data_IF_158090151359
#
_entry.id   IF_158090151359
#
_cell.length_a   1.000
_cell.length_b   1.000
_cell.length_c   1.000
_cell.angle_alpha   90.00
_cell.angle_beta   90.00
_cell.angle_gamma   90.00
#
_symmetry.space_group_name_H-M   'P 1'
#
loop_
_entity.id
_entity.type
_entity.pdbx_description
1 polymer ?
#
# COMPACT_ATOMS: atom_id res chain seq x y z
N UNK A 1 29.30 -0.84 0.50
CA UNK A 1 28.16 0.45 0.80
C UNK A 1 27.56 1.22 -0.12
N UNK A 2 29.12 1.97 -0.63
CA UNK A 2 28.88 3.09 -1.58
C UNK A 2 28.65 2.98 -3.04
N UNK A 3 28.83 1.51 -3.46
CA UNK A 3 29.00 0.91 -4.68
C UNK A 3 27.60 0.24 -4.70
N UNK A 4 26.39 -0.46 -3.77
CA UNK A 4 24.91 -0.73 -3.42
C UNK A 4 24.51 0.61 -3.67
N UNK A 5 24.27 1.62 -2.97
CA UNK A 5 23.46 2.97 -2.91
C UNK A 5 23.87 3.42 -4.39
N UNK A 6 25.01 3.23 -5.11
CA UNK A 6 24.92 4.14 -6.28
C UNK A 6 24.28 3.23 -7.48
N UNK A 7 23.96 1.78 -7.25
CA UNK A 7 23.26 1.62 -8.04
C UNK A 7 21.86 1.05 -7.64
N UNK A 8 21.42 1.30 -6.29
CA UNK A 8 19.87 1.49 -6.20
C UNK A 8 19.49 2.44 -6.67
N UNK A 9 20.17 3.70 -6.62
CA UNK A 9 20.05 5.02 -7.09
C UNK A 9 20.06 5.20 -8.25
N UNK A 10 21.19 4.82 -9.65
CA UNK A 10 20.81 4.49 -10.66
C UNK A 10 19.85 3.66 -11.45
N UNK A 11 19.97 2.69 -10.80
CA UNK A 11 18.70 2.20 -11.12
C UNK A 11 17.13 3.05 -10.95
N UNK A 12 16.92 3.62 -9.46
CA UNK A 12 15.43 4.19 -9.01
C UNK A 12 15.66 5.52 -10.23
N UNK A 13 16.82 6.33 -10.84
CA UNK A 13 16.79 6.85 -11.88
C UNK A 13 16.36 6.46 -13.40
N UNK A 14 15.68 5.49 -13.61
CA UNK A 14 15.61 4.68 -14.84
C UNK A 14 13.88 4.82 -14.96
N UNK A 15 13.44 5.08 -13.30
CA UNK A 15 12.08 5.90 -13.45
C UNK A 15 11.55 6.85 -13.80
N UNK A 16 10.70 7.21 -14.80
CA UNK A 16 9.74 8.38 -14.82
C UNK A 16 8.25 7.89 -14.13
N UNK A 17 8.14 8.80 -12.99
CA UNK A 17 7.58 8.57 -12.26
C UNK A 17 5.91 9.33 -13.42
N UNK A 18 5.87 9.70 -14.31
CA UNK A 18 4.67 9.68 -15.44
C UNK A 18 4.78 9.17 -16.52
N UNK A 19 5.30 8.35 -16.90
CA UNK A 19 5.00 7.29 -17.86
C UNK A 19 4.13 5.74 -17.22
N UNK A 20 4.39 5.81 -16.01
CA UNK A 20 3.87 4.04 -15.88
C UNK A 20 5.20 2.80 -15.78
N UNK A 21 5.03 1.74 -15.06
CA UNK A 21 6.31 1.04 -15.03
C UNK A 21 6.62 -0.37 -16.65
N UNK A 22 5.32 -0.13 -17.13
CA UNK A 22 5.22 -0.63 -18.15
C UNK A 22 5.98 -0.23 -19.56
N UNK A 23 6.23 1.07 -19.39
CA UNK A 23 6.29 1.61 -20.18
C UNK A 23 7.81 2.17 -20.89
N UNK A 24 8.77 1.76 -19.86
CA UNK A 24 9.95 2.22 -19.44
C UNK A 24 11.07 1.35 -19.68
N UNK A 25 10.66 0.12 -20.01
CA UNK A 25 11.68 -1.00 -20.72
C UNK A 25 12.56 -1.26 -19.42
N UNK A 26 11.82 -1.47 -18.67
CA UNK A 26 12.10 -1.83 -16.17
C UNK A 26 12.13 -3.42 -16.48
N UNK A 27 12.35 -4.45 -17.71
CA UNK A 27 11.77 -5.65 -17.06
C UNK A 27 12.85 -6.51 -16.53
N UNK A 28 13.89 -5.65 -16.66
CA UNK A 28 15.26 -6.50 -15.84
C UNK A 28 15.24 -6.09 -14.23
N UNK A 29 14.14 -5.25 -13.72
CA UNK A 29 14.46 -4.84 -12.96
C UNK A 29 12.84 -5.30 -11.83
N UNK A 30 12.48 -5.42 -12.53
CA UNK A 30 11.10 -6.57 -12.05
C UNK A 30 11.34 -8.22 -11.83
N UNK A 31 12.14 -8.11 -11.22
CA UNK A 31 13.05 -9.72 -10.39
C UNK A 31 12.18 -9.54 -9.02
N UNK A 32 12.79 -10.90 -7.77
CA UNK A 32 12.63 -11.22 -6.72
C UNK A 32 13.42 -9.57 -5.73
N UNK A 33 12.90 -9.26 -4.93
CA UNK A 33 13.82 -8.31 -4.22
C UNK A 33 15.20 -8.71 -3.65
N UNK A 34 15.09 -10.23 -3.18
CA UNK A 34 16.14 -10.53 -2.29
C UNK A 34 17.13 -11.15 -3.81
N UNK A 35 16.45 -11.19 -5.14
CA UNK A 35 18.05 -11.45 -6.52
C UNK A 35 18.61 -10.17 -6.39
N UNK A 36 17.37 -9.20 -6.10
CA UNK A 36 18.36 -7.85 -6.23
C UNK A 36 19.21 -7.46 -5.14
N UNK A 37 18.83 -7.51 -4.39
CA UNK A 37 19.93 -7.41 -2.93
C UNK A 37 20.97 -8.32 -3.55
N UNK A 38 20.92 -9.35 -3.36
CA UNK A 38 22.08 -10.15 -3.35
C UNK A 38 23.17 -9.87 -4.66
N UNK A 39 22.80 -9.24 -5.46
CA UNK A 39 23.94 -8.49 -6.72
C UNK A 39 24.48 -7.59 -5.94
N UNK A 40 23.96 -6.72 -4.85
CA UNK A 40 24.68 -5.64 -4.67
C UNK A 40 25.49 -6.03 -3.48
N UNK A 41 25.74 -7.29 -3.20
CA UNK A 41 26.97 -7.59 -2.41
C UNK A 41 27.10 -7.05 -1.52
N UNK A 42 25.71 -6.64 -0.48
CA UNK A 42 25.74 -5.72 0.49
C UNK A 42 26.52 -6.82 2.48
N UNK A 43 27.51 -6.26 3.19
CA UNK A 43 28.03 -6.76 4.26
C UNK A 43 26.99 -6.40 4.91
N UNK A 44 26.85 -8.15 6.46
CA UNK A 44 25.28 -8.47 6.66
C UNK A 44 24.27 -7.59 7.22
N UNK A 45 25.08 -6.24 8.43
CA UNK A 45 24.10 -5.33 9.13
C UNK A 45 23.76 -4.41 7.57
N UNK A 46 24.28 -4.04 6.60
CA UNK A 46 23.39 -3.16 5.85
C UNK A 46 22.43 -3.83 4.92
N UNK A 47 22.78 -4.91 4.48
CA UNK A 47 22.12 -6.23 4.03
C UNK A 47 20.72 -6.36 4.79
N UNK A 48 20.83 -6.73 6.26
CA UNK A 48 19.42 -6.97 6.63
C UNK A 48 19.19 -5.59 6.73
N UNK A 49 19.37 -4.66 7.32
CA UNK A 49 18.46 -3.46 7.29
C UNK A 49 17.66 -2.84 6.35
N UNK A 50 18.79 -3.19 5.19
CA UNK A 50 18.03 -2.57 4.09
C UNK A 50 16.57 -3.48 3.99
N UNK A 51 16.28 -5.21 3.72
CA UNK A 51 15.68 -6.19 4.04
C UNK A 51 14.36 -5.62 4.77
N UNK A 52 14.97 -5.48 5.47
CA UNK A 52 13.45 -5.03 6.86
C UNK A 52 13.18 -3.82 6.61
N UNK A 53 13.69 -2.80 6.34
CA UNK A 53 12.39 -1.77 5.86
C UNK A 53 12.26 -2.09 4.76
N UNK A 54 12.63 -2.84 3.39
CA UNK A 54 11.84 -3.06 2.19
C UNK A 54 10.51 -4.06 2.99
N UNK A 55 10.91 -4.98 3.49
CA UNK A 55 9.46 -5.47 4.29
C UNK A 55 8.57 -5.03 4.55
N UNK A 56 9.43 -4.01 6.12
CA UNK A 56 7.90 -3.07 6.39
C UNK A 56 7.24 -2.52 5.18
N UNK A 57 8.54 -1.92 4.64
CA UNK A 57 7.27 -0.80 3.42
C UNK A 57 6.32 -1.68 2.32
N UNK A 58 6.85 -2.79 1.71
CA UNK A 58 5.94 -3.08 0.72
C UNK A 58 5.25 -4.04 1.09
N UNK A 59 5.60 -4.54 2.57
CA UNK A 59 4.34 -5.53 2.84
C UNK A 59 4.32 -6.76 2.50
N UNK A 60 5.60 -7.27 2.21
CA UNK A 60 5.83 -8.68 1.26
C UNK A 60 7.59 -9.08 1.51
N UNK A 61 7.57 -10.40 2.00
CA UNK A 61 9.03 -11.10 2.20
C UNK A 61 9.77 -10.63 1.03
N UNK A 62 10.90 -10.71 1.10
CA UNK A 62 11.73 -10.46 0.19
C UNK A 62 11.78 -11.23 -1.41
N UNK A 63 11.34 -12.54 -0.89
CA UNK A 63 11.00 -13.55 -2.28
C UNK A 63 9.90 -13.17 -2.85
N UNK A 64 9.27 -12.79 -2.23
CA UNK A 64 7.95 -12.46 -3.29
C UNK A 64 7.95 -10.82 -3.63
N UNK A 65 8.29 -9.74 -3.29
CA UNK A 65 8.58 -8.29 -3.06
C UNK A 65 9.41 -7.81 -4.58
N UNK A 66 8.90 -6.94 -5.23
CA UNK A 66 9.41 -6.69 -6.93
C UNK A 66 10.40 -5.62 -6.45
N UNK A 67 11.64 -6.09 -7.05
CA UNK A 67 12.96 -5.33 -6.63
C UNK A 67 12.41 -3.69 -7.68
N UNK A 68 11.72 -3.66 -8.84
CA UNK A 68 11.29 -2.55 -8.97
C UNK A 68 10.43 -1.61 -8.62
N UNK A 69 9.53 -2.50 -7.48
CA UNK A 69 8.61 -1.95 -6.83
C UNK A 69 9.41 -0.96 -5.89
N UNK A 70 10.38 -1.57 -4.86
CA UNK A 70 11.21 -0.69 -3.85
C UNK A 70 12.18 0.19 -4.89
N UNK A 71 12.25 0.29 -6.00
CA UNK A 71 12.88 1.19 -6.54
C UNK A 71 12.08 2.58 -7.07
N UNK A 72 10.44 2.49 -7.56
CA UNK A 72 9.49 3.09 -7.66
C UNK A 72 9.24 3.90 -6.48
N UNK A 73 9.23 3.39 -4.71
CA UNK A 73 9.39 4.16 -3.85
C UNK A 73 10.25 4.54 -3.56
N UNK A 74 11.38 4.75 -3.90
CA UNK A 74 13.00 5.57 -3.91
C UNK A 74 12.79 6.80 -5.27
N UNK A 75 12.14 6.59 -6.23
CA UNK A 75 12.09 7.52 -6.94
C UNK A 75 10.79 8.12 -6.22
N UNK A 76 9.83 7.73 -5.67
CA UNK A 76 8.58 8.77 -5.55
C UNK A 76 9.09 9.96 -4.43
N UNK A 77 10.01 9.08 -3.61
CA UNK A 77 10.99 9.49 -2.40
C UNK A 77 11.80 10.90 -2.94
N UNK A 78 11.53 11.69 -3.67
CA UNK A 78 12.68 12.37 -4.84
C UNK A 78 14.02 11.45 -4.83
N UNK A 79 13.95 10.09 -5.77
CA UNK A 79 15.18 9.44 -5.83
C UNK A 79 15.96 9.29 -4.48
N UNK A 80 15.80 9.01 -3.13
CA UNK A 80 15.91 9.02 -2.25
C UNK A 80 15.60 7.87 -1.16
N UNK A 81 16.64 6.83 -1.22
CA UNK A 81 16.61 5.37 -0.31
C UNK A 81 15.95 5.92 0.86
N UNK A 82 16.86 7.28 2.20
CA UNK A 82 16.71 6.96 3.16
C UNK A 82 15.24 8.10 3.08
N UNK A 83 14.96 8.71 2.25
CA UNK A 83 13.35 9.09 2.35
C UNK A 83 12.61 8.25 2.37
N UNK A 84 12.31 7.54 2.08
CA UNK A 84 11.16 5.56 2.16
C UNK A 84 11.61 6.15 3.83
N UNK A 85 11.99 6.29 4.66
CA UNK A 85 11.80 6.16 6.11
C UNK A 85 11.90 7.28 6.69
N UNK A 86 12.47 8.41 6.36
CA UNK A 86 12.22 9.56 6.58
C UNK A 86 10.94 10.65 6.26
N UNK A 87 10.56 9.98 5.67
CA UNK A 87 8.76 10.60 5.41
C UNK A 87 8.20 10.48 6.15
N UNK A 88 8.01 9.37 7.31
CA UNK A 88 7.88 9.48 8.77
C UNK A 88 8.19 10.31 9.61
N UNK A 89 7.83 11.44 8.93
CA UNK A 89 7.73 13.01 9.59
C UNK A 89 6.37 13.03 10.24
N UNK A 90 5.34 13.12 10.45
CA UNK A 90 4.39 13.88 11.18
C UNK A 90 3.12 12.99 11.25
N UNK A 91 2.13 13.34 12.41
CA UNK A 91 1.08 12.03 12.28
C UNK A 91 -0.61 13.43 12.27
N UNK A 92 -1.31 12.64 12.33
CA UNK A 92 -2.82 13.66 12.56
C UNK A 92 -2.90 13.50 13.79
N UNK A 93 -2.76 14.77 14.83
CA UNK A 93 -2.44 15.00 16.27
C UNK A 93 -4.28 14.27 16.96
N UNK A 94 -4.99 14.48 15.87
CA UNK A 94 -6.59 13.99 16.14
C UNK A 94 -7.04 12.67 15.26
N UNK A 95 -6.17 12.15 14.49
CA UNK A 95 -5.95 11.09 13.94
C UNK A 95 -6.96 11.36 12.62
N UNK A 96 -6.85 10.23 11.45
CA UNK A 96 -7.08 10.85 10.06
C UNK A 96 -8.73 10.93 10.48
N UNK A 97 -9.57 10.66 11.42
CA UNK A 97 -10.96 10.91 10.81
C UNK A 97 -11.47 12.10 10.93
N UNK A 98 -10.20 13.87 11.37
CA UNK A 98 -10.82 14.88 11.56
C UNK A 98 -10.97 15.09 10.38
N UNK A 99 -9.82 14.91 9.70
CA UNK A 99 -10.08 15.48 7.90
C UNK A 99 -11.08 14.22 7.31
N UNK A 100 -11.19 12.97 7.30
CA UNK A 100 -12.22 12.55 6.75
C UNK A 100 -13.64 13.03 7.16
N UNK A 101 -13.69 13.75 8.42
CA UNK A 101 -15.26 13.80 8.60
C UNK A 101 -15.36 15.05 8.31
N UNK A 102 -13.97 16.30 7.67
CA UNK A 102 -14.37 17.34 7.93
C UNK A 102 -14.56 17.55 5.88
N UNK A 103 -13.90 16.82 5.49
CA UNK A 103 -13.92 16.67 3.68
C UNK A 103 -15.68 16.34 3.38
N UNK A 104 -15.99 15.20 4.77
CA UNK A 104 -17.37 14.43 4.56
C UNK A 104 -18.46 15.60 4.83
N UNK A 105 -18.33 16.73 5.36
CA UNK A 105 -19.49 18.27 5.49
C UNK A 105 -19.56 18.95 3.95
N UNK A 106 -18.87 18.53 3.29
CA UNK A 106 -18.80 19.25 2.13
C UNK A 106 -19.33 18.79 1.26
N UNK A 107 -19.93 17.43 1.38
CA UNK A 107 -20.24 16.42 0.61
C UNK A 107 -21.76 15.66 0.82
N UNK A 108 -22.78 16.65 -0.17
CA UNK A 108 -24.09 16.78 0.24
C UNK A 108 -24.99 15.59 -0.02
N UNK A 109 -24.36 14.63 -0.49
CA UNK A 109 -24.99 13.35 -0.54
C UNK A 109 -23.97 12.14 -0.25
N UNK A 110 -24.05 11.12 0.58
CA UNK A 110 -23.40 10.25 0.89
C UNK A 110 -24.38 9.09 1.32
N UNK A 111 -24.18 7.94 0.64
CA UNK A 111 -24.90 6.52 0.85
C UNK A 111 -24.46 5.49 1.61
N UNK A 112 -24.26 4.93 2.61
CA UNK A 112 -23.17 4.35 3.52
C UNK A 112 -23.91 2.93 3.37
N UNK A 113 -23.43 1.80 3.57
CA UNK A 113 -23.95 0.37 3.23
C UNK A 113 -24.31 0.35 1.87
N UNK A 114 -23.39 0.83 1.08
CA UNK A 114 -24.39 0.44 0.09
C UNK A 114 -23.17 0.00 -0.69
N UNK A 115 -23.10 -0.93 -1.07
CA UNK A 115 -22.11 -2.00 -2.17
C UNK A 115 -22.30 -1.81 -3.33
N UNK A 116 -21.61 -1.33 -4.09
CA UNK A 116 -21.61 -1.25 -5.73
C UNK A 116 -21.31 -2.72 -6.74
N UNK A 117 -21.89 -3.22 -7.07
CA UNK A 117 -21.62 -4.45 -7.95
C UNK A 117 -21.93 -4.61 -8.93
N UNK A 118 -22.12 -3.51 -9.96
CA UNK A 118 -22.22 -3.50 -11.15
C UNK A 118 -21.73 -1.93 -11.81
N UNK A 119 -21.18 -1.52 -12.83
CA UNK A 119 -21.22 -0.33 -13.60
C UNK A 119 -21.63 -0.57 -15.04
N UNK A 120 -22.41 -0.32 -15.80
CA UNK A 120 -22.56 -0.10 -17.21
C UNK A 120 -22.85 0.82 -17.61
N UNK A 121 -21.84 1.49 -18.49
CA UNK A 121 -21.82 1.94 -19.57
C UNK A 121 -22.52 1.96 -21.09
N UNK A 122 -23.26 1.03 -21.48
CA UNK A 122 -23.89 0.50 -22.57
C UNK A 122 -24.83 1.31 -23.17
N UNK A 123 -24.87 2.44 -22.55
CA UNK A 123 -26.46 3.40 -23.00
C UNK A 123 -26.18 4.90 -23.42
N UNK A 124 -26.74 6.02 -22.91
CA UNK A 124 -26.32 7.05 -22.88
C UNK A 124 -26.27 7.90 -21.57
N UNK A 125 -26.39 7.12 -20.58
CA UNK A 125 -25.91 7.37 -18.84
C UNK A 125 -25.42 5.99 -18.34
N UNK A 126 -24.82 6.02 -17.30
CA UNK A 126 -23.97 5.18 -16.57
C UNK A 126 -24.75 4.68 -15.78
N UNK A 127 -25.19 3.65 -15.99
CA UNK A 127 -25.70 2.83 -14.65
C UNK A 127 -25.23 2.06 -13.96
N UNK A 128 -25.06 2.12 -12.12
CA UNK A 128 -24.59 1.90 -10.99
C UNK A 128 -25.44 0.74 -10.52
N UNK A 129 -25.22 -0.17 -9.84
CA UNK A 129 -26.40 -1.21 -9.31
C UNK A 129 -25.54 -1.50 -8.24
N UNK A 130 -26.18 -2.04 -7.10
CA UNK A 130 -25.63 -2.15 -5.37
C UNK A 130 -26.51 -3.48 -5.44
N UNK A 131 -25.44 -3.65 -4.44
CA UNK A 131 -26.17 -5.33 -3.82
C UNK A 131 -27.44 -5.08 -2.86
N UNK A 132 -27.86 -3.78 -2.41
CA UNK A 132 -28.72 -3.78 -1.33
C UNK A 132 -30.48 -3.17 -2.08
N UNK A 133 -30.08 -3.65 -3.46
CA UNK A 133 -30.72 -3.77 -4.77
C UNK A 133 -31.10 -2.32 -5.43
N UNK A 134 -30.61 -1.25 -4.78
CA UNK A 134 -30.31 0.16 -5.40
C UNK A 134 -29.79 0.49 -6.74
N UNK A 135 -30.24 1.04 -7.52
CA UNK A 135 -29.38 1.93 -8.83
C UNK A 135 -29.24 3.32 -9.02
N UNK A 136 -28.45 3.45 -9.49
CA UNK A 136 -27.85 4.90 -9.43
C UNK A 136 -27.50 5.28 -11.37
N UNK A 137 -28.31 6.51 -11.94
CA UNK A 137 -27.35 6.83 -12.63
C UNK A 137 -26.42 8.40 -12.80
N UNK A 138 -25.24 8.09 -13.83
CA UNK A 138 -24.51 9.29 -13.74
C UNK A 138 -24.13 9.85 -15.08
N UNK A 139 -23.82 10.82 -15.75
CA UNK A 139 -22.90 10.84 -16.41
C UNK A 139 -21.47 10.18 -16.51
N UNK A 140 -20.71 10.36 -15.25
CA UNK A 140 -19.16 9.94 -15.02
C UNK A 140 -19.26 8.82 -13.92
N UNK A 141 -19.03 8.00 -13.39
CA UNK A 141 -18.63 7.45 -12.51
C UNK A 141 -16.78 7.50 -12.30
N UNK A 142 -16.60 7.65 -10.67
CA UNK A 142 -15.39 7.56 -10.31
C UNK A 142 -15.37 6.45 -9.52
N UNK A 143 -14.44 5.54 -9.78
CA UNK A 143 -14.19 3.97 -8.83
C UNK A 143 -12.88 4.34 -8.25
N UNK A 144 -13.53 4.74 -6.54
CA UNK A 144 -12.40 5.19 -5.84
C UNK A 144 -12.01 3.57 -4.36
N UNK A 145 -12.48 2.84 -4.81
CA UNK A 145 -12.22 1.62 -4.41
C UNK A 145 -11.03 0.98 -4.52
N UNK A 146 -10.65 0.22 -3.27
CA UNK A 146 -9.12 -0.78 -3.29
C UNK A 146 -9.04 -1.38 -4.55
N UNK A 147 -8.17 -1.66 -5.35
CA UNK A 147 -7.58 -2.29 -6.68
C UNK A 147 -8.34 -3.56 -6.46
N UNK A 148 -7.77 -4.27 -5.38
CA UNK A 148 -8.01 -5.83 -5.46
C UNK A 148 -9.59 -5.87 -5.35
N UNK A 149 -10.64 -5.13 -5.26
CA UNK A 149 -12.56 -5.25 -5.32
C UNK A 149 -12.60 -4.93 -6.37
N UNK A 150 -11.87 -4.26 -7.52
CA UNK A 150 -12.57 -3.90 -8.56
C UNK A 150 -12.83 -5.35 -9.36
N UNK A 151 -11.99 -6.57 -8.94
CA UNK A 151 -12.69 -8.07 -9.69
C UNK A 151 -14.18 -8.32 -8.99
N UNK A 152 -14.97 -7.59 -8.09
CA UNK A 152 -16.13 -8.01 -7.54
C UNK A 152 -17.16 -7.09 -8.11
N UNK A 153 -17.03 -5.79 -8.82
CA UNK A 153 -17.78 -4.94 -10.10
C UNK A 153 -17.92 -5.72 -11.21
N UNK A 154 -18.99 -5.96 -11.92
CA UNK A 154 -19.21 -6.29 -13.07
C UNK A 154 -19.05 -5.02 -13.81
N UNK A 155 -18.58 -4.66 -15.26
CA UNK A 155 -17.96 -3.27 -16.02
C UNK A 155 -18.61 -4.16 -17.05
N UNK A 156 -19.61 -3.18 -17.61
CA UNK A 156 -20.13 -3.20 -18.84
C UNK A 156 -19.99 -2.20 -20.18
N UNK A 157 -19.71 -2.21 -21.31
CA UNK A 157 -19.17 -3.22 -21.59
C UNK A 157 -17.45 -3.63 -20.83
N UNK A 158 -16.55 -4.80 -21.03
CA UNK A 158 -15.47 -5.61 -20.24
C UNK A 158 -14.54 -4.81 -20.63
N UNK A 159 -13.84 -4.13 -19.25
CA UNK A 159 -12.76 -3.24 -19.02
C UNK A 159 -11.51 -4.15 -20.23
N UNK A 160 -10.04 -3.04 -20.80
CA UNK A 160 -9.51 -3.76 -21.59
C UNK A 160 -9.08 -5.40 -20.74
N UNK A 161 -8.55 -5.69 -21.76
CA UNK A 161 -8.30 -7.39 -21.80
C UNK A 161 -6.85 -7.15 -20.43
N UNK A 162 -6.05 -6.13 -21.11
CA UNK A 162 -4.93 -6.53 -20.24
C UNK A 162 -5.01 -5.85 -18.96
N UNK A 163 -5.91 -5.00 -18.52
CA UNK A 163 -6.03 -4.75 -17.17
C UNK A 163 -6.94 -5.67 -16.67
N UNK A 164 -7.81 -6.44 -16.78
CA UNK A 164 -8.15 -7.54 -16.26
C UNK A 164 -7.88 -8.83 -16.02
N UNK A 165 -6.52 -8.84 -16.33
CA UNK A 165 -5.48 -10.10 -16.24
C UNK A 165 -5.23 -10.03 -14.73
N UNK A 166 -4.65 -8.46 -14.14
CA UNK A 166 -3.84 -8.09 -12.84
C UNK A 166 -5.02 -7.70 -12.18
N UNK A 167 -6.14 -7.41 -12.62
CA UNK A 167 -7.47 -7.28 -11.93
C UNK A 167 -7.82 -8.39 -11.11
N UNK A 168 -8.16 -9.10 -12.15
CA UNK A 168 -8.63 -10.77 -11.50
C UNK A 168 -7.56 -11.09 -10.58
N UNK A 169 -6.23 -11.26 -10.67
CA UNK A 169 -4.98 -12.09 -9.66
C UNK A 169 -5.10 -10.68 -8.45
N UNK A 170 -5.34 -9.24 -8.49
CA UNK A 170 -5.25 -8.50 -7.29
C UNK A 170 -3.61 -8.57 -7.16
N UNK A 171 -3.33 -6.96 -6.55
CA UNK A 171 -2.14 -7.16 -6.50
C UNK A 171 -0.98 -8.01 -5.21
N UNK A 172 0.12 -7.78 -4.66
CA UNK A 172 0.65 -9.01 -3.73
C UNK A 172 0.75 -8.33 -2.45
N UNK A 173 0.69 -7.21 -2.23
CA UNK A 173 0.51 -6.77 -0.71
C UNK A 173 -0.20 -7.44 0.33
N UNK A 174 0.39 -7.64 1.23
CA UNK A 174 0.04 -7.96 2.21
C UNK A 174 0.65 -7.33 4.14
N UNK A 175 0.86 -6.28 3.85
CA UNK A 175 1.43 -5.73 4.83
C UNK A 175 0.40 -5.69 5.85
N UNK A 176 0.78 -5.92 7.21
CA UNK A 176 0.45 -6.39 8.46
C UNK A 176 1.09 -5.24 9.60
N UNK A 177 0.31 -4.65 9.73
CA UNK A 177 0.38 -3.45 11.44
C UNK A 177 -0.31 -3.67 12.63
N UNK A 178 0.57 -4.00 13.24
CA UNK A 178 -0.45 -4.30 14.75
C UNK A 178 0.64 -3.28 16.03
N UNK A 179 -0.46 -2.82 16.33
CA UNK A 179 -0.16 -2.40 17.64
C UNK A 179 -0.01 -3.02 19.12
N UNK A 180 0.84 -2.71 19.85
CA UNK A 180 1.25 -3.77 20.72
C UNK A 180 1.15 -3.20 21.93
N UNK A 181 0.30 -3.67 22.87
CA UNK A 181 0.07 -3.15 24.54
C UNK A 181 1.19 -3.62 25.26
N UNK A 182 2.49 -2.81 25.84
CA UNK A 182 2.91 -3.69 26.68
C UNK A 182 3.51 -2.94 27.67
N UNK A 183 4.47 -3.60 28.79
CA UNK A 183 4.66 -3.40 29.94
C UNK A 183 6.19 -2.91 30.05
N UNK A 184 6.89 -2.34 30.45
CA UNK A 184 7.87 -2.06 30.46
C UNK A 184 9.32 -1.62 29.94
N UNK A 185 8.81 -1.16 28.62
CA UNK A 185 8.85 -0.47 27.16
C UNK A 185 9.54 0.98 27.76
N UNK A 186 10.71 1.52 27.54
CA UNK A 186 10.99 2.55 27.35
C UNK A 186 10.64 3.72 26.37
N UNK A 187 10.70 4.94 26.39
CA UNK A 187 10.05 5.83 25.49
C UNK A 187 11.39 6.09 24.54
N UNK A 188 10.88 5.79 22.75
CA UNK A 188 11.86 6.29 21.87
C UNK A 188 12.38 4.84 21.21
N UNK A 189 11.70 3.77 21.56
CA UNK A 189 12.41 2.53 21.10
C UNK A 189 12.03 2.52 19.66
N UNK A 190 13.18 2.00 18.99
CA UNK A 190 13.68 1.41 17.89
C UNK A 190 14.04 0.30 17.28
N UNK A 191 13.66 -1.02 17.18
CA UNK A 191 14.08 -2.13 16.83
C UNK A 191 14.10 -2.75 15.24
N UNK A 192 14.93 -2.44 14.26
CA UNK A 192 15.07 -2.84 13.10
C UNK A 192 15.96 -4.43 12.92
N UNK A 193 15.79 -5.32 12.19
CA UNK A 193 16.35 -6.61 12.81
C UNK A 193 15.91 -7.43 11.87
N UNK A 194 16.37 -8.84 11.71
CA UNK A 194 15.99 -10.31 11.22
C UNK A 194 14.86 -11.37 11.90
N UNK A 195 14.20 -10.53 12.79
CA UNK A 195 13.15 -11.02 13.11
C UNK A 195 11.71 -11.27 12.65
N UNK A 196 10.65 -11.94 12.86
CA UNK A 196 9.22 -11.67 11.96
C UNK A 196 8.89 -10.26 12.19
N UNK A 197 9.00 -9.66 12.66
CA UNK A 197 8.87 -8.20 12.88
C UNK A 197 10.17 -7.50 12.21
N UNK A 198 10.57 -7.46 11.09
CA UNK A 198 11.30 -7.07 10.63
C UNK A 198 11.71 -4.92 11.05
N UNK A 199 10.38 -4.84 11.71
CA UNK A 199 10.70 -3.76 12.44
C UNK A 199 9.50 -3.27 13.74
N UNK A 200 9.68 -2.94 14.58
CA UNK A 200 9.19 -2.80 16.22
C UNK A 200 9.95 -1.62 16.56
N UNK A 201 8.56 -0.50 16.59
CA UNK A 201 9.13 0.77 17.73
C UNK A 201 8.20 1.39 18.58
N UNK A 202 8.23 2.43 18.87
CA UNK A 202 7.63 3.20 20.05
C UNK A 202 6.39 3.93 19.16
N UNK A 203 5.06 3.71 19.39
CA UNK A 203 4.13 4.35 18.56
C UNK A 203 3.07 5.47 19.92
N UNK A 204 2.61 5.20 21.18
CA UNK A 204 2.30 6.39 22.10
C UNK A 204 2.80 5.70 23.36
N UNK A 205 2.71 6.55 24.20
CA UNK A 205 2.29 6.31 25.87
C UNK A 205 0.89 6.31 26.19
N UNK A 206 1.12 5.18 27.45
CA UNK A 206 -0.40 4.76 27.73
C UNK A 206 -0.15 5.15 29.22
N UNK A 207 0.62 4.83 29.78
CA UNK A 207 1.04 5.35 31.37
C UNK A 207 2.46 5.21 31.79
N UNK A 208 3.06 5.96 32.84
CA UNK A 208 4.00 6.32 33.50
C UNK A 208 4.46 4.53 33.08
N UNK A 209 4.15 3.73 32.86
CA UNK A 209 4.64 2.17 33.04
C UNK A 209 4.17 0.89 31.63
N UNK A 210 3.40 1.63 30.87
CA UNK A 210 2.86 1.06 29.62
C UNK A 210 2.82 2.03 28.40
N UNK A 211 3.10 1.33 27.21
CA UNK A 211 3.26 1.97 26.13
C UNK A 211 2.58 1.28 24.85
N UNK A 212 2.28 1.65 23.86
CA UNK A 212 1.80 0.69 22.13
C UNK A 212 3.31 0.85 21.69
N UNK A 213 3.65 -0.22 21.32
CA UNK A 213 4.75 -0.51 20.45
C UNK A 213 3.91 -0.95 19.09
N UNK A 214 4.43 -0.12 17.69
CA UNK A 214 4.10 -0.88 16.31
C UNK A 214 5.04 -1.54 15.75
N UNK A 215 4.16 -2.66 15.41
CA UNK A 215 5.58 -3.46 14.25
C UNK A 215 4.50 -3.68 13.33
N UNK A 216 5.30 -3.61 12.07
CA UNK A 216 5.42 -4.11 10.59
C UNK A 216 6.05 -5.51 10.23
N UNK A 217 4.69 -6.33 9.72
CA UNK A 217 5.36 -7.78 8.72
C UNK A 217 4.42 -8.00 7.78
N UNK A 218 4.20 -9.01 7.56
CA UNK A 218 3.11 -9.19 6.66
C UNK A 218 2.26 -10.24 6.69
N UNK A 219 0.81 -10.96 6.56
CA UNK A 219 0.03 -11.51 7.09
C UNK A 219 0.25 -13.05 6.10
N UNK A 220 1.40 -12.81 5.45
CA UNK A 220 1.07 -14.68 5.22
C UNK A 220 2.83 -15.02 5.57
N UNK A 221 3.39 -14.34 6.64
CA UNK A 221 4.38 -14.89 7.00
C UNK A 221 4.30 -14.62 8.39
N UNK A 222 3.33 -14.15 9.11
CA UNK A 222 2.84 -13.78 10.41
C UNK A 222 1.05 -13.95 10.57
N UNK A 223 0.97 -14.69 11.84
CA UNK A 223 -0.55 -15.33 11.93
C UNK A 223 -0.76 -14.00 13.65
N UNK A 224 -1.22 -12.92 12.92
CA UNK A 224 -1.78 -12.18 14.51
C UNK A 224 -2.44 -12.55 15.66
N UNK A 225 -3.36 -13.49 15.44
CA UNK A 225 -4.19 -14.39 16.20
C UNK A 225 -3.38 -15.07 17.03
N UNK A 226 -2.42 -15.67 17.13
CA UNK A 226 -1.36 -16.33 17.79
C UNK A 226 -0.75 -15.12 18.97
N UNK A 227 -1.48 -15.06 19.75
CA UNK A 227 -0.32 -14.06 20.90
C UNK A 227 0.91 -14.98 21.74
N UNK A 228 1.33 -15.78 21.68
CA UNK A 228 2.37 -16.64 21.48
C UNK A 228 3.35 -16.63 20.61
N UNK A 229 2.91 -16.71 19.59
CA UNK A 229 4.22 -15.95 18.59
C UNK A 229 4.62 -14.19 18.79
N UNK A 230 3.30 -13.76 18.39
CA UNK A 230 3.38 -12.06 19.16
C UNK A 230 4.74 -11.90 20.74
N UNK A 231 4.33 -12.83 21.45
CA UNK A 231 5.20 -12.55 22.71
C UNK A 231 6.81 -12.91 22.39
N UNK A 232 6.92 -13.79 21.27
CA UNK A 232 8.17 -14.32 21.31
C UNK A 232 9.10 -13.75 20.23
N UNK A 233 8.01 -12.89 19.07
CA UNK A 233 8.39 -11.53 17.95
C UNK A 233 8.93 -10.21 18.86
N UNK A 234 8.39 -10.02 20.44
CA UNK A 234 8.69 -8.85 20.81
C UNK A 234 10.13 -9.51 21.94
N UNK A 235 9.79 -10.39 22.40
CA UNK A 235 11.11 -11.27 22.79
C UNK A 235 12.49 -10.83 22.38
N UNK A 236 12.01 -11.35 21.28
CA UNK A 236 13.69 -11.07 20.41
C UNK A 236 14.19 -10.13 20.43
N UNK A 237 13.41 -8.89 20.61
CA UNK A 237 14.42 -7.59 20.95
C UNK A 237 14.22 -7.09 21.67
N UNK A 238 13.33 -7.08 22.76
CA UNK A 238 13.07 -6.86 23.98
C UNK A 238 12.55 -7.54 24.87
N UNK A 239 13.55 -8.73 25.63
CA UNK A 239 13.60 -9.37 26.58
C UNK A 239 12.78 -9.17 27.67
N UNK A 240 13.20 -8.29 28.16
CA UNK A 240 12.52 -7.15 29.71
C UNK A 240 11.07 -6.81 29.34
N UNK A 241 10.23 -6.83 28.06
CA UNK A 241 9.22 -6.03 27.85
C UNK A 241 7.97 -7.27 27.89
N UNK A 242 7.36 -7.02 28.62
CA UNK A 242 5.64 -7.73 28.94
C UNK A 242 4.82 -7.38 27.38
N UNK A 243 4.25 -8.20 26.97
CA UNK A 243 3.07 -7.75 26.29
C UNK A 243 2.12 -8.14 26.84
N UNK A 244 1.01 -7.61 26.85
CA UNK A 244 -0.14 -6.97 27.73
C UNK A 244 -1.85 -7.27 26.60
N UNK A 245 -1.38 -6.93 25.43
CA UNK A 245 -2.66 -7.04 24.03
C UNK A 245 -1.91 -6.48 22.55
N UNK A 246 -2.80 -6.79 22.25
CA UNK A 246 -2.44 -6.58 20.50
C UNK A 246 -3.88 -5.75 19.85
N UNK A 247 -4.05 -4.72 19.13
CA UNK A 247 -4.67 -4.32 18.04
C UNK A 247 -4.06 -4.13 16.76
N UNK A 248 -5.24 -4.22 15.75
CA UNK A 248 -5.02 -4.44 14.74
C UNK A 248 -6.14 -4.85 13.81
N UNK A 249 -6.15 -4.56 12.39
CA UNK A 249 -7.65 -4.57 11.25
C UNK A 249 -6.53 -5.84 10.36
N UNK A 250 -7.44 -6.67 9.70
CA UNK A 250 -7.16 -7.91 8.70
C UNK A 250 -7.60 -7.15 7.70
N UNK A 251 -7.18 -6.22 7.06
CA UNK A 251 -7.36 -5.62 5.49
C UNK A 251 -7.29 -6.45 4.46
N UNK A 252 -7.14 -7.67 4.44
CA UNK A 252 -7.16 -9.24 3.49
C UNK A 252 -8.34 -9.68 3.77
N UNK A 253 -8.84 -9.90 4.98
CA UNK A 253 -9.93 -10.33 5.17
C UNK A 253 -10.90 -9.91 4.74
N UNK A 254 -10.91 -8.39 5.45
CA UNK A 254 -12.07 -7.10 4.95
C UNK A 254 -12.42 -7.44 3.50
N UNK A 255 -13.66 -7.58 3.15
CA UNK A 255 -14.41 -7.63 1.64
C UNK A 255 -14.40 -5.86 0.73
N UNK A 256 -14.54 -5.21 1.80
CA UNK A 256 -14.45 -3.73 1.33
C UNK A 256 -12.93 -3.38 0.69
N UNK A 257 -12.11 -4.18 1.19
CA UNK A 257 -10.44 -4.06 0.55
C UNK A 257 -9.65 -5.23 -0.05
N UNK A 258 -9.83 -5.76 0.38
CA UNK A 258 -9.36 -7.67 -0.16
C UNK A 258 -7.54 -7.36 -0.03
N UNK A 259 -7.54 -6.39 0.45
CA UNK A 259 -5.78 -6.20 0.81
C UNK A 259 -5.40 -4.46 1.40
N UNK A 260 -4.26 -4.53 2.01
CA UNK A 260 -3.36 -3.16 2.45
C UNK A 260 -3.18 -2.31 1.86
N UNK A 261 -2.10 -1.40 1.78
CA UNK A 261 -1.19 -0.81 0.75
C UNK A 261 -1.04 -1.52 -0.68
N UNK A 262 -1.04 -0.97 -1.66
CA UNK A 262 -0.51 -1.71 -3.15
C UNK A 262 0.83 -2.16 -2.68
N UNK A 263 0.72 -2.96 -3.54
CA UNK A 263 2.29 -3.34 -3.56
C UNK A 263 2.32 -5.07 -4.59
N UNK A 264 3.14 -4.81 -5.76
CA UNK A 264 2.80 -5.68 -6.75
C UNK A 264 3.22 -6.90 -7.10
N UNK A 265 2.76 -8.14 -7.33
CA UNK A 265 3.87 -9.35 -7.51
C UNK A 265 4.74 -9.34 -8.69
N UNK A 266 5.54 -9.85 -8.51
CA UNK A 266 6.86 -9.52 -9.42
C UNK A 266 6.26 -10.13 -11.05
N UNK A 267 6.40 -9.38 -11.78
CA UNK A 267 5.59 -8.90 -13.22
C UNK A 267 4.76 -8.81 -13.55
N UNK A 268 3.90 -8.13 -12.78
CA UNK A 268 2.72 -7.51 -12.67
C UNK A 268 2.50 -6.10 -13.29
N UNK A 269 3.53 -5.27 -12.99
CA UNK A 269 3.54 -4.03 -13.04
C UNK A 269 4.22 -3.39 -14.13
N UNK A 270 5.36 -4.18 -15.17
CA UNK A 270 5.68 -4.05 -16.26
C UNK A 270 5.37 -4.59 -17.23
N UNK A 271 4.73 -4.88 -16.73
CA UNK A 271 2.90 -6.05 -18.11
C UNK A 271 1.62 -5.03 -18.39
N UNK A 272 1.64 -4.14 -16.75
CA UNK A 272 0.55 -2.95 -17.06
C UNK A 272 0.07 -2.50 -15.78
N UNK A 273 0.23 -1.05 -15.83
CA UNK A 273 0.26 -0.16 -14.28
C UNK A 273 0.11 1.49 -14.32
N UNK A 274 0.40 1.87 -15.17
CA UNK A 274 -0.33 3.39 -15.80
C UNK A 274 -1.85 3.06 -16.12
N UNK A 275 -1.41 2.09 -17.18
CA UNK A 275 -3.20 1.68 -17.85
C UNK A 275 -4.27 1.32 -16.60
N UNK A 276 -3.92 0.87 -15.32
CA UNK A 276 -5.14 0.31 -14.45
C UNK A 276 -5.56 1.70 -13.66
N UNK A 277 -4.63 3.00 -13.60
CA UNK A 277 -5.74 3.71 -13.63
C UNK A 277 -6.52 5.14 -14.50
N UNK A 278 -5.95 4.69 -15.57
CA UNK A 278 -6.75 5.53 -16.76
C UNK A 278 -8.04 5.20 -17.07
N UNK A 279 -8.67 6.22 -17.74
CA UNK A 279 -9.95 6.09 -17.69
C UNK A 279 -10.52 5.36 -18.48
N UNK A 280 -11.92 4.20 -18.41
CA UNK A 280 -12.19 3.25 -19.57
C UNK A 280 -13.59 3.86 -19.80
N UNK A 281 -13.42 5.32 -21.29
CA UNK A 281 -14.62 5.86 -21.77
C UNK A 281 -15.68 7.27 -20.34
N UNK A 282 -16.49 6.64 -19.88
CA UNK A 282 -17.22 7.21 -18.75
C UNK A 282 -16.43 6.73 -16.92
N UNK A 283 -15.47 5.65 -16.93
CA UNK A 283 -15.46 5.55 -15.88
C UNK A 283 -13.75 6.19 -15.57
N UNK A 284 -13.73 6.62 -14.45
CA UNK A 284 -12.67 7.05 -13.68
C UNK A 284 -12.13 5.90 -13.10
N UNK A 285 -10.72 5.48 -12.79
CA UNK A 285 -9.99 5.18 -11.62
C UNK A 285 -9.00 5.55 -10.91
N UNK A 286 -9.36 5.62 -9.51
CA UNK A 286 -8.45 6.87 -8.38
C UNK A 286 -8.54 5.83 -7.73
N UNK A 287 -7.12 6.50 -6.52
CA UNK A 287 -7.02 5.84 -5.16
C UNK A 287 -5.28 5.65 -5.33
N UNK A 288 -5.25 5.45 -3.84
CA UNK A 288 -3.74 4.92 -4.07
C UNK A 288 -3.00 4.08 -4.54
N UNK A 289 -3.72 2.82 -4.97
CA UNK A 289 -3.41 1.54 -5.16
C UNK A 289 -2.79 2.14 -6.83
N UNK A 290 -3.85 3.27 -7.55
CA UNK A 290 -2.77 3.20 -8.88
C UNK A 290 -2.05 4.53 -9.22
N UNK A 291 -2.02 5.68 -7.90
CA UNK A 291 -0.93 6.52 -8.59
C UNK A 291 0.51 6.11 -9.06
N UNK A 292 0.97 6.62 -9.78
CA UNK A 292 2.30 7.06 -10.31
C UNK A 292 2.77 7.70 -9.36
N UNK A 293 2.58 8.83 -8.64
CA UNK A 293 3.55 9.66 -8.35
C UNK A 293 3.44 9.36 -6.44
N UNK A 294 2.56 8.91 -5.85
CA UNK A 294 2.58 8.42 -4.40
C UNK A 294 1.88 7.24 -4.40
N UNK A 295 2.32 6.00 -4.57
CA UNK A 295 1.80 4.73 -4.30
C UNK A 295 1.66 4.37 -3.25
N UNK A 296 0.47 3.97 -2.45
CA UNK A 296 0.24 3.18 -0.80
C UNK A 296 0.60 4.71 -0.36
N UNK A 297 0.23 5.34 -0.71
CA UNK A 297 0.66 7.03 0.56
C UNK A 297 -1.01 7.15 0.82
N UNK A 298 -1.93 8.31 1.29
CA UNK A 298 -2.91 8.88 1.65
C UNK A 298 -2.99 10.54 0.00
N UNK A 299 -1.79 10.60 -0.19
CA UNK A 299 -1.00 11.49 -1.15
C UNK A 299 -1.50 11.17 -2.48
N UNK A 300 -1.25 9.73 -2.79
CA UNK A 300 -1.62 9.35 -3.89
C UNK A 300 -2.93 9.34 -4.27
N UNK A 301 -3.92 8.89 -3.12
CA UNK A 301 -5.55 8.73 -3.30
C UNK A 301 -5.58 10.58 -3.65
N UNK A 302 -5.23 11.69 -2.95
CA UNK A 302 -5.83 12.96 -3.31
C UNK A 302 -5.00 13.35 -4.86
N UNK A 303 -3.98 13.21 -5.40
CA UNK A 303 -3.08 13.07 -6.21
C UNK A 303 -4.16 12.74 -7.78
N UNK A 304 -4.71 11.35 -8.03
CA UNK A 304 -5.65 10.51 -8.53
C UNK A 304 -6.95 11.29 -8.64
N UNK A 305 -7.56 11.65 -7.65
CA UNK A 305 -8.66 12.23 -7.21
C UNK A 305 -8.85 13.65 -7.52
N UNK A 306 -7.54 14.31 -7.79
CA UNK A 306 -7.62 15.68 -8.65
C UNK A 306 -7.47 15.48 -10.23
N UNK A 307 -6.90 14.31 -10.45
CA UNK A 307 -6.56 14.18 -12.04
C UNK A 307 -7.91 13.77 -12.85
N UNK A 308 -9.00 12.96 -12.12
CA UNK A 308 -10.22 12.34 -12.66
C UNK A 308 -11.17 13.89 -12.04
N UNK A 309 -10.60 14.27 -11.54
CA UNK A 309 -11.77 15.49 -11.15
C UNK A 309 -11.08 16.66 -12.58
N UNK A 310 -10.52 17.03 -12.86
CA UNK A 310 -9.80 18.04 -13.63
C UNK A 310 -10.05 17.23 -15.24
N UNK A 311 -10.19 16.10 -15.31
CA UNK A 311 -10.73 15.52 -16.81
C UNK A 311 -12.30 15.48 -16.62
N UNK A 312 -12.99 15.30 -15.52
CA UNK A 312 -14.14 15.72 -15.96
C UNK A 312 -14.84 16.78 -16.27
N UNK A 313 -13.96 17.97 -15.67
CA UNK A 313 -14.62 19.59 -15.44
C UNK A 313 -14.32 19.97 -17.17
N UNK A 314 -13.10 19.13 -18.06
CA UNK A 314 -13.06 19.47 -19.10
C UNK A 314 -12.88 19.06 -20.30
N UNK A 315 -13.92 17.40 -20.04
CA UNK A 315 -14.67 16.61 -20.99
C UNK A 315 -15.60 17.29 -21.74
#
# INVERSE_FOLDING_TARGET
MEAAIYTLLRDAHRIDLEKGLENQDLEDLDIPLIEYVDKLDLPPVSRQFLLAWAWNMLGLPADEASALWALQLIAAHHYSILGVVLSLDEVFANGSADLVDAMGQDIPEIRMHTVVTGIDQSGDVVHVTAKNGDAFQAHSVIVATPMNTWRRILFTPSLPERRLSVIEEGHGGRGLKILIHVRGAEAGIECVGDGVFPTLYDYCEVSESERLLVAFTDSGSFDATDLSAVKDAVRYYLPEVEVLGIDYHDWIADPLFEGPWVSPRVGQFTRVHKELGEPADRIYFVGSDVSLAFPGYIEGALETAEGAVNAILHA
#
